data_IF_210843950880
#
_entry.id   IF_210843950880
#
_cell.length_a   1.000
_cell.length_b   1.000
_cell.length_c   1.000
_cell.angle_alpha   90.00
_cell.angle_beta   90.00
_cell.angle_gamma   90.00
#
_symmetry.space_group_name_H-M   'P 1'
#
loop_
_entity.id
_entity.type
_entity.pdbx_description
1 polymer ?
#
# COMPACT_ATOMS: atom_id res chain seq x y z
N UNK A 1 -23.27 -11.86 -2.43
CA UNK A 1 -21.86 -11.75 -3.46
C UNK A 1 -20.63 -11.02 -2.52
N UNK A 2 -20.03 -12.39 -2.04
CA UNK A 2 -18.80 -11.45 -1.38
C UNK A 2 -18.11 -12.09 -1.17
N UNK A 3 -17.59 -13.42 -2.00
CA UNK A 3 -16.58 -14.72 -1.82
C UNK A 3 -15.37 -14.38 -2.96
N UNK A 4 -15.59 -14.45 -4.21
CA UNK A 4 -14.61 -14.67 -5.36
C UNK A 4 -13.43 -13.61 -5.62
N UNK A 5 -14.11 -12.14 -4.61
CA UNK A 5 -12.74 -11.09 -4.90
C UNK A 5 -12.00 -11.74 -4.01
N UNK A 6 -11.79 -12.03 -2.31
CA UNK A 6 -11.37 -12.06 -1.54
C UNK A 6 -10.43 -13.59 -1.83
N UNK A 7 -10.85 -14.24 -2.12
CA UNK A 7 -10.23 -15.51 -2.34
C UNK A 7 -8.88 -15.36 -3.67
N UNK A 8 -9.62 -14.49 -4.79
CA UNK A 8 -8.60 -14.37 -5.76
C UNK A 8 -7.64 -13.47 -4.90
N UNK A 9 -7.84 -12.34 -4.01
CA UNK A 9 -6.90 -11.54 -3.99
C UNK A 9 -5.55 -12.21 -3.07
N UNK A 10 -6.12 -13.34 -2.10
CA UNK A 10 -5.48 -13.93 -1.43
C UNK A 10 -4.68 -15.12 -2.00
N UNK A 11 -5.15 -15.45 -3.03
CA UNK A 11 -4.48 -16.47 -4.09
C UNK A 11 -3.29 -15.16 -5.06
N UNK A 12 -3.66 -13.97 -5.21
CA UNK A 12 -2.50 -13.08 -6.32
C UNK A 12 -1.66 -12.81 -5.07
N UNK A 13 -2.02 -12.51 -3.88
CA UNK A 13 -0.34 -12.28 -2.97
C UNK A 13 -0.05 -13.76 -2.50
N UNK A 14 -0.09 -14.81 -2.75
CA UNK A 14 0.62 -15.50 -2.24
C UNK A 14 1.34 -16.23 -3.78
N UNK A 15 0.81 -15.81 -5.24
CA UNK A 15 1.17 -16.55 -6.01
C UNK A 15 2.72 -15.24 -6.20
N UNK A 16 2.28 -13.59 -6.01
CA UNK A 16 3.41 -12.82 -6.04
C UNK A 16 4.80 -12.73 -5.14
N UNK A 17 4.22 -13.55 -3.96
CA UNK A 17 5.36 -13.35 -2.41
C UNK A 17 4.80 -12.34 -2.01
N UNK A 18 5.51 -12.60 -0.58
CA UNK A 18 5.25 -11.36 0.04
C UNK A 18 5.98 -9.92 0.01
N UNK A 19 7.37 -10.24 -0.72
CA UNK A 19 8.12 -9.38 -0.78
C UNK A 19 7.45 -8.37 -2.29
N UNK A 20 7.13 -8.73 -3.22
CA UNK A 20 6.83 -8.39 -4.05
C UNK A 20 5.24 -7.50 -4.04
N UNK A 21 4.51 -8.41 -2.87
CA UNK A 21 3.02 -7.75 -2.83
C UNK A 21 3.40 -6.33 -1.98
N UNK A 22 4.45 -6.77 -1.04
CA UNK A 22 5.26 -5.65 -0.07
C UNK A 22 5.20 -4.56 -0.96
N UNK A 23 5.93 -4.87 -2.08
CA UNK A 23 6.72 -3.69 -3.19
C UNK A 23 5.51 -2.58 -4.06
N UNK A 24 4.52 -3.92 -4.26
CA UNK A 24 3.88 -3.29 -5.80
C UNK A 24 2.17 -2.82 -4.48
N UNK A 25 2.03 -3.49 -4.21
CA UNK A 25 0.80 -2.71 -2.99
C UNK A 25 1.33 -1.87 -1.93
N UNK A 26 2.10 -1.46 -1.22
CA UNK A 26 2.67 -1.00 -0.25
C UNK A 26 3.24 0.38 -0.84
N UNK A 27 4.60 -0.02 -1.31
CA UNK A 27 5.91 1.11 -2.01
C UNK A 27 5.13 1.69 -3.16
N UNK A 28 4.36 0.90 -4.65
CA UNK A 28 3.96 1.40 -5.73
C UNK A 28 2.46 2.05 -5.64
N UNK A 29 2.17 1.41 -4.81
CA UNK A 29 0.08 1.86 -4.95
C UNK A 29 0.15 2.50 -3.48
N UNK A 30 0.26 2.19 -2.58
CA UNK A 30 -0.01 3.06 -1.06
C UNK A 30 1.74 4.48 -1.33
N UNK A 31 2.41 3.93 -1.10
CA UNK A 31 3.39 5.17 -1.15
C UNK A 31 3.58 6.35 -2.60
N UNK A 32 3.31 5.58 -3.34
CA UNK A 32 3.19 6.76 -4.59
C UNK A 32 1.47 7.05 -4.68
N UNK A 33 0.74 6.86 -4.28
CA UNK A 33 -0.52 7.48 -3.76
C UNK A 33 -0.17 8.89 -2.96
N UNK A 34 0.28 8.24 -1.79
CA UNK A 34 0.83 9.39 -0.59
C UNK A 34 1.73 10.54 -1.26
N UNK A 35 2.84 10.06 -1.91
CA UNK A 35 3.78 11.04 -2.74
C UNK A 35 3.08 11.87 -3.66
N UNK A 36 1.98 11.41 -4.41
CA UNK A 36 1.44 12.06 -5.17
C UNK A 36 0.41 13.18 -4.64
N UNK A 37 0.09 13.01 -3.68
CA UNK A 37 -1.22 14.07 -2.73
C UNK A 37 -0.36 14.49 -2.00
N UNK A 38 0.80 14.66 -1.75
CA UNK A 38 1.63 15.32 -0.64
C UNK A 38 1.96 16.61 -1.78
N UNK A 39 2.24 15.91 -3.04
CA UNK A 39 2.92 16.87 -3.96
C UNK A 39 1.68 17.63 -4.27
N UNK A 40 0.41 17.45 -4.59
CA UNK A 40 -0.73 17.78 -5.14
C UNK A 40 -0.84 19.06 -4.09
N UNK A 41 -0.93 18.80 -2.47
CA UNK A 41 -1.87 19.41 -1.42
C UNK A 41 -0.63 20.22 -1.58
N UNK A 42 0.64 20.37 -1.74
CA UNK A 42 1.52 21.37 -1.77
C UNK A 42 1.83 22.23 -2.48
N UNK A 43 1.33 21.72 -3.89
CA UNK A 43 1.07 22.68 -5.17
C UNK A 43 -0.29 23.32 -5.18
N UNK A 44 -1.39 23.48 -4.56
CA UNK A 44 -2.06 23.65 -3.76
C UNK A 44 -2.03 25.06 -2.68
N UNK A 45 -1.21 24.63 -1.80
CA UNK A 45 -1.27 25.25 -1.04
C UNK A 45 -0.03 25.93 -0.46
N UNK A 46 0.51 25.73 -1.95
CA UNK A 46 2.10 27.31 -2.22
C UNK A 46 3.00 26.91 -1.24
N UNK A 47 2.99 25.74 -0.73
CA UNK A 47 4.03 25.61 0.61
C UNK A 47 5.29 24.86 -0.22
N UNK A 48 6.51 24.93 0.44
CA UNK A 48 7.68 24.62 -0.15
C UNK A 48 8.42 22.95 0.51
N UNK A 49 8.00 21.97 -0.50
CA UNK A 49 8.37 20.46 0.12
C UNK A 49 9.66 20.05 -0.09
N UNK A 50 10.34 19.38 0.84
CA UNK A 50 11.30 18.70 0.68
C UNK A 50 10.84 17.60 -0.17
N UNK A 51 11.00 17.27 -1.60
CA UNK A 51 10.46 16.24 -2.54
C UNK A 51 11.48 14.86 -1.93
N UNK A 52 12.73 14.91 -1.44
CA UNK A 52 13.43 13.77 -0.89
C UNK A 52 12.86 13.58 0.67
N UNK A 53 12.83 14.38 1.35
CA UNK A 53 11.54 13.59 2.58
C UNK A 53 10.86 13.37 2.63
N UNK A 54 10.10 13.79 1.41
CA UNK A 54 8.40 13.23 1.36
C UNK A 54 8.48 12.01 0.41
N UNK A 55 10.05 12.06 0.04
CA UNK A 55 9.57 10.46 -0.84
C UNK A 55 9.89 9.44 0.31
N UNK A 56 11.20 9.69 0.75
CA UNK A 56 11.54 8.66 2.07
C UNK A 56 10.40 8.39 3.19
N UNK A 57 9.49 9.13 3.13
CA UNK A 57 8.31 9.14 3.99
C UNK A 57 7.25 8.78 3.49
N UNK A 58 6.90 8.48 2.25
CA UNK A 58 6.20 7.70 1.25
C UNK A 58 6.86 6.13 0.96
N UNK A 59 8.22 5.70 1.27
CA UNK A 59 8.76 4.36 1.40
C UNK A 59 8.68 3.99 2.51
N UNK A 60 8.65 4.97 3.41
CA UNK A 60 8.22 4.20 4.65
C UNK A 60 7.07 3.76 5.22
N UNK A 61 5.65 4.77 4.73
CA UNK A 61 4.43 4.47 4.69
C UNK A 61 4.07 3.29 3.49
N UNK A 62 4.63 3.44 2.80
CA UNK A 62 4.17 2.48 2.10
C UNK A 62 4.44 0.58 2.19
N UNK A 63 6.06 0.54 2.84
CA UNK A 63 5.87 -0.65 3.71
C UNK A 63 5.37 -1.03 4.70
N UNK A 64 4.55 -0.10 5.54
CA UNK A 64 3.88 -0.04 6.73
C UNK A 64 2.95 -0.79 6.08
N UNK A 65 2.01 0.35 5.02
CA UNK A 65 0.64 0.10 4.20
C UNK A 65 0.79 -1.53 3.78
N UNK A 66 1.82 -2.33 2.98
CA UNK A 66 1.84 -2.78 2.25
C UNK A 66 1.69 -4.30 3.19
N UNK A 67 2.44 -4.13 4.35
CA UNK A 67 2.82 -4.79 5.76
C UNK A 67 1.16 -4.72 6.79
N UNK A 68 0.59 -3.74 6.73
CA UNK A 68 -0.77 -4.11 7.46
C UNK A 68 -1.74 -4.49 6.24
N UNK A 69 -2.30 -4.83 4.72
CA UNK A 69 -2.64 -4.73 3.97
C UNK A 69 -2.59 -5.99 3.88
N UNK A 70 -1.02 -6.63 3.80
CA UNK A 70 -1.04 -8.57 4.23
C UNK A 70 -1.25 -9.16 5.24
N UNK A 71 -1.23 -8.31 6.10
CA UNK A 71 -2.20 -9.07 7.74
C UNK A 71 -3.51 -8.65 7.63
N UNK A 72 -4.01 -7.57 7.49
CA UNK A 72 -5.70 -7.49 7.01
C UNK A 72 -6.00 -8.53 6.25
N UNK A 73 -5.60 -8.93 5.06
CA UNK A 73 -5.96 -10.01 4.36
C UNK A 73 -5.65 -11.40 4.75
N UNK A 74 -4.69 -11.65 5.57
CA UNK A 74 -4.17 -12.80 6.26
C UNK A 74 -5.35 -13.08 7.43
N UNK A 75 -5.73 -12.47 8.30
CA UNK A 75 -6.92 -12.46 9.53
C UNK A 75 -8.10 -12.49 8.93
N UNK A 76 -8.74 -11.68 7.78
CA UNK A 76 -9.87 -12.06 7.34
C UNK A 76 -9.98 -13.56 6.82
N UNK A 77 -9.21 -14.03 6.16
CA UNK A 77 -9.13 -15.66 5.48
C UNK A 77 -8.61 -16.65 6.72
N UNK A 78 -8.38 -16.08 7.62
CA UNK A 78 -8.15 -17.23 9.14
C UNK A 78 -9.46 -17.11 9.63
N UNK A 79 -10.28 -15.81 9.62
CA UNK A 79 -11.54 -15.52 10.66
C UNK A 79 -12.61 -16.50 9.89
N UNK A 80 -12.78 -16.89 8.86
CA UNK A 80 -13.35 -17.51 7.86
C UNK A 80 -13.56 -19.08 7.68
N UNK A 81 -12.73 -19.72 8.23
CA UNK A 81 -12.30 -21.12 8.90
C UNK A 81 -12.52 -21.29 10.42
#
# INVERSE_FOLDING_TARGET
MGNYSEEKAWKRAQRMGKVNYLIIVGILAGGGAFFGLSVLLSYISGSDIDLFQTFLSALSFGVVYGYLSWKFTKRRYEKKR
#
